data_IF_762191085416
#
_entry.id   IF_762191085416
#
_cell.length_a   1.000
_cell.length_b   1.000
_cell.length_c   1.000
_cell.angle_alpha   90.00
_cell.angle_beta   90.00
_cell.angle_gamma   90.00
#
_symmetry.space_group_name_H-M   'P 1'
#
loop_
_entity.id
_entity.type
_entity.pdbx_description
1 polymer ?
#
# COMPACT_ATOMS: atom_id res chain seq x y z
N UNK A 1 91.12 -6.70 17.72
CA UNK A 1 90.28 -7.24 18.05
C UNK A 1 88.71 -6.66 17.68
N UNK A 2 87.98 -7.94 16.68
CA UNK A 2 86.58 -7.38 16.46
C UNK A 2 85.74 -7.78 17.23
N UNK A 3 85.11 -7.49 17.59
CA UNK A 3 83.82 -8.52 17.84
C UNK A 3 82.75 -7.75 17.42
N UNK A 4 82.34 -8.82 16.80
CA UNK A 4 80.89 -8.80 15.55
C UNK A 4 79.99 -9.29 16.41
N UNK A 5 78.96 -8.20 16.43
CA UNK A 5 77.45 -8.44 17.07
C UNK A 5 76.52 -9.28 15.88
N UNK A 6 76.29 -10.30 15.72
CA UNK A 6 75.46 -10.57 15.31
C UNK A 6 74.06 -10.04 15.77
N UNK A 7 72.84 -9.29 15.45
CA UNK A 7 71.59 -8.76 15.41
C UNK A 7 71.05 -9.88 14.90
N UNK A 8 70.50 -10.81 16.27
CA UNK A 8 69.39 -12.55 15.53
C UNK A 8 67.73 -11.32 15.97
N UNK A 9 67.16 -11.53 14.48
CA UNK A 9 66.19 -10.40 14.37
C UNK A 9 65.02 -11.51 14.36
N UNK A 10 63.95 -11.51 15.26
CA UNK A 10 62.81 -12.30 15.40
C UNK A 10 62.01 -12.36 14.05
N UNK A 11 62.09 -14.07 13.97
CA UNK A 11 61.05 -14.26 12.57
C UNK A 11 59.32 -13.70 13.27
N UNK A 12 58.55 -12.60 12.69
CA UNK A 12 57.62 -12.18 12.66
C UNK A 12 56.35 -13.23 11.61
N UNK A 13 56.15 -14.36 11.93
CA UNK A 13 55.37 -15.10 10.92
C UNK A 13 53.77 -15.54 11.84
N UNK A 14 53.75 -14.90 12.89
CA UNK A 14 52.37 -15.33 13.56
C UNK A 14 51.21 -14.42 13.01
N UNK A 15 51.48 -13.22 12.71
CA UNK A 15 50.57 -11.97 12.08
C UNK A 15 49.39 -12.15 10.64
N UNK A 16 50.08 -12.63 10.20
CA UNK A 16 49.65 -12.51 8.47
C UNK A 16 48.49 -13.34 8.84
N UNK A 17 48.46 -14.66 9.54
CA UNK A 17 47.36 -15.56 10.01
C UNK A 17 46.39 -15.47 10.14
N UNK A 18 46.16 -14.73 11.34
CA UNK A 18 45.76 -13.49 12.65
C UNK A 18 45.21 -12.25 11.42
N UNK A 19 45.71 -11.75 10.78
CA UNK A 19 44.91 -10.70 9.69
C UNK A 19 44.11 -11.13 8.82
N UNK A 20 44.43 -12.61 8.08
CA UNK A 20 43.63 -13.21 7.43
C UNK A 20 42.45 -13.66 7.50
N UNK A 21 42.31 -14.20 9.03
CA UNK A 21 41.17 -14.82 9.75
C UNK A 21 40.16 -13.27 10.69
N UNK A 22 40.95 -12.26 11.01
CA UNK A 22 40.23 -11.17 10.90
C UNK A 22 38.94 -10.64 9.73
N UNK A 23 39.94 -10.49 8.58
CA UNK A 23 39.57 -10.61 7.10
C UNK A 23 38.11 -10.87 6.90
N UNK A 24 38.48 -12.74 7.24
CA UNK A 24 37.24 -13.81 6.81
C UNK A 24 36.33 -13.44 7.75
N UNK A 25 36.54 -12.56 8.81
CA UNK A 25 35.10 -13.07 10.16
C UNK A 25 34.37 -11.45 9.20
N UNK A 26 35.33 -10.23 9.34
CA UNK A 26 34.55 -9.45 8.62
C UNK A 26 34.00 -9.04 7.56
N UNK A 27 34.02 -9.79 6.57
CA UNK A 27 33.46 -10.41 5.17
C UNK A 27 32.47 -11.33 5.51
N UNK A 28 32.51 -11.93 6.36
CA UNK A 28 30.85 -12.95 7.01
C UNK A 28 30.12 -12.47 7.53
N UNK A 29 30.87 -11.45 8.50
CA UNK A 29 30.07 -10.69 9.27
C UNK A 29 29.14 -9.81 8.41
N UNK A 30 29.37 -8.73 7.17
CA UNK A 30 28.84 -7.90 6.33
C UNK A 30 28.23 -9.11 5.53
N UNK A 31 28.62 -10.05 4.79
CA UNK A 31 27.51 -10.81 4.06
C UNK A 31 26.22 -11.20 5.05
N UNK A 32 26.38 -11.53 6.37
CA UNK A 32 24.82 -11.67 7.36
C UNK A 32 24.35 -11.01 7.22
N UNK A 33 25.00 -9.25 7.45
CA UNK A 33 24.11 -8.14 7.60
C UNK A 33 23.23 -7.84 6.45
N UNK A 34 24.06 -8.31 5.24
CA UNK A 34 23.17 -8.23 3.46
C UNK A 34 22.60 -9.14 3.80
N UNK A 35 22.10 -10.51 4.00
CA UNK A 35 21.88 -11.39 4.13
C UNK A 35 20.16 -11.27 4.68
N UNK A 36 20.49 -10.95 6.15
CA UNK A 36 19.68 -10.73 7.37
C UNK A 36 18.76 -9.46 6.50
N UNK A 37 19.44 -8.22 6.08
CA UNK A 37 18.28 -7.49 5.48
C UNK A 37 17.35 -7.97 3.79
N UNK A 38 18.08 -8.76 2.83
CA UNK A 38 16.99 -9.46 1.96
C UNK A 38 16.35 -10.25 2.23
N UNK A 39 16.60 -11.04 3.69
CA UNK A 39 15.21 -12.36 4.01
C UNK A 39 14.45 -11.27 5.01
N UNK A 40 14.60 -9.97 5.63
CA UNK A 40 13.80 -8.94 6.15
C UNK A 40 12.43 -8.67 5.07
N UNK A 41 12.52 -8.73 4.07
CA UNK A 41 11.52 -8.12 3.13
C UNK A 41 10.70 -9.22 2.90
N UNK A 42 10.64 -10.54 2.43
CA UNK A 42 10.15 -11.68 2.55
C UNK A 42 9.39 -11.89 3.71
N UNK A 43 10.03 -12.36 4.72
CA UNK A 43 9.67 -11.85 6.29
C UNK A 43 8.36 -11.62 6.36
N UNK A 44 8.68 -9.68 6.40
CA UNK A 44 7.54 -8.88 6.71
C UNK A 44 6.52 -9.27 5.47
N UNK A 45 6.64 -9.38 4.38
CA UNK A 45 5.38 -9.64 3.29
C UNK A 45 4.36 -10.91 4.33
N UNK A 46 5.44 -12.48 4.41
CA UNK A 46 4.52 -12.93 5.23
C UNK A 46 3.67 -12.51 6.53
N UNK A 47 4.62 -11.90 6.62
CA UNK A 47 3.82 -11.57 8.74
C UNK A 47 2.63 -10.48 8.11
N UNK A 48 2.59 -9.98 7.36
CA UNK A 48 1.73 -8.82 6.93
C UNK A 48 0.54 -9.29 6.49
N UNK A 49 1.04 -10.28 5.81
CA UNK A 49 -0.14 -11.43 4.97
C UNK A 49 -0.67 -12.32 6.26
N UNK A 50 -0.33 -12.86 6.93
CA UNK A 50 -0.64 -13.71 8.18
C UNK A 50 -1.35 -12.69 9.00
N UNK A 51 -1.28 -11.24 9.62
CA UNK A 51 -1.24 -10.53 10.70
C UNK A 51 -2.88 -9.71 10.14
N UNK A 52 -2.49 -9.39 9.09
CA UNK A 52 -3.28 -8.11 8.09
C UNK A 52 -2.97 -6.89 8.54
N UNK A 53 -1.75 -6.76 8.84
CA UNK A 53 -1.21 -5.47 9.76
C UNK A 53 -0.93 -3.93 8.23
N UNK A 54 -1.21 -3.76 8.10
CA UNK A 54 -0.96 -2.64 7.73
C UNK A 54 -2.54 -2.18 6.57
N UNK A 55 -3.71 -2.57 6.56
CA UNK A 55 -4.76 -2.35 5.98
C UNK A 55 -4.90 -2.93 4.46
N UNK A 56 -4.16 -4.07 4.01
CA UNK A 56 -3.44 -4.59 3.07
C UNK A 56 -4.94 -5.68 3.09
N UNK A 57 -6.64 -5.61 2.49
CA UNK A 57 -7.41 -6.54 2.36
C UNK A 57 -6.64 -7.75 1.45
N UNK A 58 -7.07 -8.72 2.66
CA UNK A 58 -6.67 -9.76 1.19
C UNK A 58 -7.21 -10.42 0.33
N UNK A 59 -6.62 -10.82 -0.83
CA UNK A 59 -7.35 -10.97 -2.12
C UNK A 59 -7.44 -12.87 -2.02
N UNK A 60 -8.73 -12.69 -1.64
CA UNK A 60 -9.34 -14.34 -1.73
C UNK A 60 -10.13 -14.30 -2.93
N UNK A 61 -9.89 -15.31 -3.62
CA UNK A 61 -10.55 -16.36 -4.82
C UNK A 61 -11.50 -17.15 -4.52
N UNK A 62 -12.30 -17.38 -2.99
CA UNK A 62 -13.44 -17.51 -2.66
C UNK A 62 -13.98 -17.03 -2.06
N UNK A 63 -15.62 -16.98 -1.94
CA UNK A 63 -16.26 -16.47 -1.14
C UNK A 63 -16.56 -16.95 0.53
N UNK A 64 -16.57 -16.26 1.30
CA UNK A 64 -16.86 -17.15 2.39
C UNK A 64 -17.78 -18.22 2.32
N UNK A 65 -18.10 -19.52 3.19
CA UNK A 65 -18.97 -20.46 2.62
C UNK A 65 -19.68 -20.29 4.61
N UNK A 66 -19.18 -19.61 5.42
CA UNK A 66 -20.27 -19.02 6.41
C UNK A 66 -20.99 -18.02 6.10
N UNK A 67 -22.00 -17.71 6.54
CA UNK A 67 -22.95 -16.27 6.30
C UNK A 67 -23.62 -16.58 7.83
N UNK A 68 -23.42 -15.19 8.72
CA UNK A 68 -23.83 -14.73 9.69
C UNK A 68 -25.40 -14.02 9.76
N UNK A 69 -26.31 -14.31 11.26
CA UNK A 69 -27.50 -13.59 10.63
C UNK A 69 -26.96 -12.14 11.09
N UNK A 70 -25.96 -11.87 11.35
CA UNK A 70 -25.59 -10.50 12.12
C UNK A 70 -25.23 -9.67 10.62
N UNK A 71 -25.86 -8.19 10.51
CA UNK A 71 -25.75 -7.28 9.53
C UNK A 71 -24.81 -6.15 9.36
N UNK A 72 -23.95 -5.81 8.23
CA UNK A 72 -23.33 -4.74 8.32
C UNK A 72 -23.30 -3.99 7.13
N UNK A 73 -23.05 -2.48 7.78
CA UNK A 73 -23.58 -1.69 6.96
C UNK A 73 -22.58 -0.90 6.08
N UNK A 74 -22.44 -1.13 5.04
CA UNK A 74 -21.32 -0.77 3.82
C UNK A 74 -21.60 0.65 3.11
N UNK A 75 -20.37 1.48 3.26
CA UNK A 75 -20.73 3.25 2.99
C UNK A 75 -19.60 2.82 1.86
N UNK A 76 -19.92 3.53 0.63
CA UNK A 76 -18.87 3.81 -0.26
C UNK A 76 -18.95 5.11 -0.47
N UNK A 77 -17.38 5.49 -0.95
CA UNK A 77 -17.00 6.86 -0.95
C UNK A 77 -16.00 7.14 -2.14
N UNK A 78 -16.36 7.75 -2.87
CA UNK A 78 -15.89 8.26 -4.04
C UNK A 78 -14.75 9.54 -3.93
N UNK A 79 -13.72 9.60 -4.22
CA UNK A 79 -12.74 10.73 -4.90
C UNK A 79 -12.01 10.70 -5.52
N UNK A 80 -11.64 12.20 -6.42
CA UNK A 80 -11.29 12.22 -7.22
C UNK A 80 -9.85 13.64 -7.49
N UNK A 81 -8.86 13.53 -7.48
CA UNK A 81 -7.86 14.90 -8.06
C UNK A 81 -8.57 15.37 -8.96
N UNK A 82 -8.64 16.75 -8.84
CA UNK A 82 -9.27 17.87 -9.39
C UNK A 82 -8.35 18.18 -10.78
N UNK A 83 -7.30 17.28 -10.91
CA UNK A 83 -6.13 17.10 -11.77
C UNK A 83 -6.64 16.22 -12.95
N UNK A 84 -7.41 15.75 -12.45
CA UNK A 84 -7.70 14.28 -13.59
C UNK A 84 -9.12 14.68 -14.58
N UNK A 85 -9.36 15.58 -14.20
CA UNK A 85 -10.96 16.15 -14.91
C UNK A 85 -12.24 14.85 -15.50
N UNK A 86 -12.39 14.44 -14.54
CA UNK A 86 -13.17 13.04 -14.64
C UNK A 86 -14.64 13.92 -13.36
N UNK A 87 -15.50 12.77 -13.60
CA UNK A 87 -16.69 12.85 -12.76
C UNK A 87 -16.40 11.17 -12.14
N UNK A 88 -16.53 10.73 -10.53
CA UNK A 88 -16.06 9.77 -10.03
C UNK A 88 -17.34 9.50 -9.01
N UNK A 89 -18.11 8.45 -8.93
CA UNK A 89 -19.20 8.25 -8.07
C UNK A 89 -19.68 6.74 -7.76
N UNK A 90 -19.53 6.52 -6.54
CA UNK A 90 -20.86 5.08 -6.43
C UNK A 90 -21.91 5.04 -7.14
N UNK A 91 -22.88 4.24 -7.63
CA UNK A 91 -23.92 3.97 -8.07
C UNK A 91 -24.77 3.89 -7.01
N UNK A 92 -24.23 3.33 -5.61
CA UNK A 92 -24.92 3.32 -4.22
C UNK A 92 -24.22 3.69 -3.34
N UNK A 93 -24.70 4.36 -2.48
CA UNK A 93 -23.88 5.04 -1.48
C UNK A 93 -23.75 4.38 -0.13
N UNK A 94 -24.59 3.70 0.27
CA UNK A 94 -24.65 2.54 1.03
C UNK A 94 -25.54 1.29 0.96
N UNK A 95 -25.38 0.17 1.46
CA UNK A 95 -26.14 -0.87 1.33
C UNK A 95 -25.55 -1.88 2.38
N UNK A 96 -26.75 -2.55 3.32
CA UNK A 96 -26.47 -3.38 4.55
C UNK A 96 -26.26 -4.79 4.05
N UNK A 97 -25.28 -5.85 4.75
CA UNK A 97 -25.38 -7.51 4.30
C UNK A 97 -25.08 -7.65 5.39
N UNK A 98 -25.35 -9.47 4.92
CA UNK A 98 -24.93 -10.27 6.29
C UNK A 98 -23.37 -10.64 6.05
N UNK A 99 -22.55 -10.59 7.40
CA UNK A 99 -21.75 -10.77 7.23
C UNK A 99 -20.76 -11.84 6.68
N UNK A 100 -19.90 -12.24 5.60
CA UNK A 100 -19.92 -13.41 5.17
C UNK A 100 -20.51 -13.15 3.95
N UNK A 101 -21.36 -12.36 3.47
CA UNK A 101 -22.65 -12.60 2.21
C UNK A 101 -21.35 -11.67 1.09
N UNK A 102 -21.49 -12.41 0.20
CA UNK A 102 -20.53 -11.65 -1.23
C UNK A 102 -22.06 -10.13 -1.84
N UNK A 103 -21.13 -9.40 -2.00
CA UNK A 103 -21.97 -8.79 -2.27
C UNK A 103 -21.28 -7.32 -3.82
N UNK A 104 -21.88 -7.36 -4.45
CA UNK A 104 -21.45 -6.68 -5.68
C UNK A 104 -21.91 -5.45 -5.98
N UNK A 105 -21.12 -4.14 -5.87
CA UNK A 105 -21.83 -2.76 -6.29
C UNK A 105 -20.66 -2.14 -6.99
N UNK A 106 -20.78 -1.33 -7.81
CA UNK A 106 -20.55 -0.72 -9.02
C UNK A 106 -20.37 0.95 -8.75
N UNK A 107 -18.92 1.35 -9.27
CA UNK A 107 -18.60 2.81 -8.98
C UNK A 107 -18.81 3.25 -10.93
N UNK A 108 -18.97 4.02 -11.37
CA UNK A 108 -18.91 5.37 -12.31
C UNK A 108 -18.05 5.89 -12.68
N UNK A 109 -16.96 6.02 -13.58
CA UNK A 109 -16.37 7.31 -13.84
C UNK A 109 -16.94 8.00 -15.24
N UNK A 110 -16.39 9.01 -15.02
CA UNK A 110 -16.92 9.31 -16.64
C UNK A 110 -15.59 10.43 -16.74
N UNK A 111 -14.90 10.82 -18.06
CA UNK A 111 -13.96 12.43 -18.82
C UNK A 111 -14.85 13.28 -18.63
N UNK A 112 -14.26 14.20 -18.29
CA UNK A 112 -15.06 15.94 -18.75
C UNK A 112 -13.72 16.24 -19.17
N UNK A 113 -12.79 15.59 -19.62
CA UNK A 113 -11.45 16.03 -20.21
C UNK A 113 -11.62 16.38 -21.39
N UNK A 114 -10.63 17.24 -21.85
CA UNK A 114 -10.41 17.60 -23.67
C UNK A 114 -9.86 16.35 -24.01
N UNK A 115 -8.86 15.97 -23.58
CA UNK A 115 -8.04 14.76 -23.46
C UNK A 115 -8.10 13.91 -23.30
N UNK A 116 -7.16 12.58 -23.80
CA UNK A 116 -6.94 11.36 -23.11
C UNK A 116 -6.31 11.41 -21.86
N UNK A 117 -6.76 10.87 -20.47
CA UNK A 117 -6.24 11.30 -19.30
C UNK A 117 -6.15 10.05 -18.82
N UNK A 118 -5.04 9.93 -17.99
CA UNK A 118 -4.46 8.15 -17.17
C UNK A 118 -4.66 8.55 -15.68
N UNK A 119 -5.74 7.56 -15.07
CA UNK A 119 -5.93 7.45 -13.65
C UNK A 119 -5.84 6.24 -13.05
N UNK A 120 -5.19 6.44 -11.94
CA UNK A 120 -4.65 5.26 -11.29
C UNK A 120 -5.88 4.98 -9.75
N UNK A 121 -6.43 4.24 -9.67
CA UNK A 121 -6.93 4.29 -8.01
C UNK A 121 -6.45 3.85 -6.89
N UNK A 122 -6.92 4.53 -5.30
CA UNK A 122 -6.34 3.61 -4.24
C UNK A 122 -7.44 3.45 -3.77
N UNK A 123 -7.41 2.95 -2.49
CA UNK A 123 -8.53 2.85 -1.78
C UNK A 123 -7.95 2.85 -0.43
N UNK A 124 -8.87 2.85 0.74
CA UNK A 124 -8.77 2.99 2.13
C UNK A 124 -10.42 2.16 2.88
N UNK A 125 -10.36 1.61 3.50
CA UNK A 125 -11.23 0.90 4.89
C UNK A 125 -11.36 1.58 6.08
N UNK A 126 -12.51 2.13 6.52
CA UNK A 126 -12.80 2.81 7.79
C UNK A 126 -13.21 2.08 8.20
N UNK A 127 -13.28 1.78 9.85
CA UNK A 127 -12.18 1.30 10.13
C UNK A 127 -11.22 1.24 10.34
N UNK A 128 -10.05 1.51 10.07
CA UNK A 128 -8.76 0.53 9.55
C UNK A 128 -8.61 -0.96 10.39
N UNK A 129 -9.14 -0.99 11.47
CA UNK A 129 -9.14 -2.11 11.95
C UNK A 129 -10.05 -3.19 11.45
N UNK A 130 -11.79 -3.15 10.79
CA UNK A 130 -12.23 -3.74 10.34
C UNK A 130 -11.63 -4.22 8.50
N UNK A 131 -10.56 -3.37 7.81
CA UNK A 131 -9.82 -3.23 7.15
C UNK A 131 -9.26 -4.99 6.53
N UNK A 132 -8.71 -5.74 7.56
CA UNK A 132 -7.96 -6.74 7.69
C UNK A 132 -9.11 -7.65 7.63
N UNK A 133 -10.48 -7.91 7.75
CA UNK A 133 -11.96 -8.60 7.14
C UNK A 133 -12.30 -7.70 6.01
N UNK A 134 -12.38 -6.94 5.47
CA UNK A 134 -13.02 -6.18 4.62
C UNK A 134 -12.44 -7.15 2.98
N UNK A 135 -12.56 -8.06 2.60
CA UNK A 135 -12.54 -8.71 1.15
C UNK A 135 -12.61 -8.77 -0.23
N UNK A 136 -11.82 -8.09 -0.82
CA UNK A 136 -12.17 -7.55 -2.10
C UNK A 136 -12.00 -8.96 -2.96
N UNK A 137 -12.98 -9.59 -3.70
CA UNK A 137 -12.76 -11.00 -4.88
C UNK A 137 -12.42 -10.47 -6.01
N UNK A 138 -13.03 -9.28 -6.26
CA UNK A 138 -12.69 -8.25 -7.95
C UNK A 138 -12.48 -7.20 -7.65
N UNK A 139 -11.63 -6.19 -7.95
CA UNK A 139 -11.15 -4.95 -8.31
C UNK A 139 -10.15 -4.09 -9.67
N UNK A 140 -10.92 -3.05 -9.81
CA UNK A 140 -10.17 -2.22 -10.76
C UNK A 140 -9.14 -1.68 -10.78
N UNK A 141 -8.89 -1.61 -9.21
CA UNK A 141 -7.95 -0.43 -8.57
C UNK A 141 -6.50 -0.79 -8.50
N UNK A 142 -6.00 -1.63 -9.20
CA UNK A 142 -4.52 -1.95 -9.33
C UNK A 142 -4.00 -1.52 -11.08
N UNK A 143 -5.11 -1.03 -12.28
CA UNK A 143 -4.60 -1.24 -13.59
C UNK A 143 -4.94 -0.16 -13.57
N UNK A 144 -4.16 0.97 -14.35
CA UNK A 144 -4.11 2.16 -15.30
C UNK A 144 -5.40 1.82 -15.98
N UNK A 145 -6.52 3.25 -15.32
CA UNK A 145 -7.33 3.11 -16.15
C UNK A 145 -7.18 5.02 -17.04
N UNK A 146 -6.92 4.58 -18.66
CA UNK A 146 -7.10 5.39 -19.78
C UNK A 146 -9.19 6.30 -20.21
N UNK A 147 -8.73 7.28 -20.34
CA UNK A 147 -10.37 7.18 -20.52
C UNK A 147 -10.15 8.53 -21.37
N UNK A 148 -10.62 8.44 -23.08
CA UNK A 148 -10.76 9.04 -23.64
C UNK A 148 -11.71 10.00 -23.21
N UNK A 149 -12.29 11.65 -24.09
CA UNK A 149 -12.34 12.81 -23.96
C UNK A 149 -14.46 11.79 -23.84
N UNK A 150 -15.27 12.54 -22.47
CA UNK A 150 -16.63 12.20 -22.52
C UNK A 150 -16.88 10.66 -22.59
N UNK A 151 -15.63 9.37 -22.59
CA UNK A 151 -15.92 8.29 -22.09
C UNK A 151 -16.50 7.79 -20.74
N UNK A 152 -17.36 7.08 -20.77
CA UNK A 152 -18.23 6.54 -19.48
C UNK A 152 -17.89 5.00 -19.16
N UNK A 153 -17.46 4.53 -17.98
CA UNK A 153 -16.46 3.45 -16.99
C UNK A 153 -17.29 2.93 -16.24
N UNK A 154 -17.75 1.73 -16.38
CA UNK A 154 -18.45 1.58 -14.99
C UNK A 154 -17.70 0.51 -14.52
N UNK A 155 -17.14 0.12 -13.20
CA UNK A 155 -16.06 -0.37 -12.46
C UNK A 155 -16.58 -1.81 -11.24
N UNK A 156 -17.25 -2.28 -11.14
CA UNK A 156 -17.59 -3.40 -10.22
C UNK A 156 -16.35 -3.90 -9.29
N UNK A 157 -17.29 -3.46 -8.24
CA UNK A 157 -16.24 -4.17 -6.93
C UNK A 157 -17.03 -5.12 -6.31
N UNK A 158 -16.62 -6.53 -6.39
CA UNK A 158 -17.06 -7.78 -5.83
C UNK A 158 -16.16 -8.10 -4.29
N UNK A 159 -17.19 -7.85 -3.19
CA UNK A 159 -16.41 -7.82 -1.58
C UNK A 159 -17.40 -8.54 -0.78
N UNK A 160 -16.59 -9.38 0.60
CA UNK A 160 -17.15 -10.04 1.27
C UNK A 160 -17.18 -9.20 2.66
N UNK A 161 -17.42 -9.10 3.82
CA UNK A 161 -16.80 -8.97 5.03
C UNK A 161 -16.76 -10.50 5.89
N UNK A 162 -15.53 -10.51 6.56
CA UNK A 162 -15.33 -12.26 6.62
C UNK A 162 -16.10 -12.28 8.49
N UNK A 163 -16.63 -13.47 8.30
CA UNK A 163 -17.04 -13.73 9.50
C UNK A 163 -16.37 -13.70 11.08
N UNK A 164 -15.13 -13.34 10.55
CA UNK A 164 -14.04 -13.50 11.71
C UNK A 164 -13.69 -12.24 12.04
N UNK A 165 -14.91 -10.72 11.78
CA UNK A 165 -14.48 -9.72 12.64
C UNK A 165 -15.53 -9.67 13.49
N UNK A 166 -16.08 -10.57 14.02
CA UNK A 166 -17.04 -10.72 15.24
C UNK A 166 -16.46 -11.40 16.57
N UNK A 167 -15.33 -12.18 15.98
CA UNK A 167 -14.34 -12.33 17.21
C UNK A 167 -13.56 -11.58 17.84
N UNK A 168 -12.84 -10.77 17.56
CA UNK A 168 -12.08 -9.93 17.65
C UNK A 168 -12.27 -8.34 19.02
N UNK A 169 -12.02 -7.75 20.16
CA UNK A 169 -12.88 -6.63 20.72
C UNK A 169 -12.47 -5.98 20.20
N UNK A 170 -11.88 -5.40 18.70
CA UNK A 170 -12.02 -4.48 18.04
C UNK A 170 -12.72 -4.15 17.12
N UNK A 171 -12.83 -5.14 16.50
CA UNK A 171 -14.04 -5.00 15.66
C UNK A 171 -15.96 -5.59 15.76
N UNK A 172 -16.17 -6.31 16.93
CA UNK A 172 -17.10 -6.69 17.26
C UNK A 172 -18.12 -5.99 17.50
N UNK A 173 -17.65 -4.27 18.01
CA UNK A 173 -18.81 -3.34 17.56
C UNK A 173 -18.59 -2.64 16.63
N UNK A 174 -18.30 -2.86 15.97
CA UNK A 174 -18.03 -2.10 14.19
C UNK A 174 -19.68 -2.69 13.49
N UNK A 175 -20.37 -1.25 13.63
CA UNK A 175 -21.56 -1.73 12.95
C UNK A 175 -21.56 -1.15 11.46
N UNK A 176 -20.82 -0.08 10.57
CA UNK A 176 -20.18 0.64 9.76
C UNK A 176 -18.96 0.45 9.23
N UNK A 177 -18.93 -0.07 7.94
CA UNK A 177 -17.20 0.11 7.57
C UNK A 177 -17.41 0.85 6.04
N UNK A 178 -16.35 2.07 5.72
CA UNK A 178 -16.33 2.34 4.83
C UNK A 178 -15.53 2.22 3.83
N UNK A 179 -15.85 1.87 2.51
CA UNK A 179 -14.87 1.73 1.43
C UNK A 179 -14.68 2.83 0.74
N UNK A 180 -13.81 4.05 0.86
CA UNK A 180 -13.23 5.00 0.08
C UNK A 180 -12.26 4.49 -1.04
N UNK A 181 -12.91 5.15 -2.63
CA UNK A 181 -11.79 4.92 -3.58
C UNK A 181 -11.14 6.72 -3.79
N UNK A 182 -10.10 6.82 -4.42
CA UNK A 182 -9.45 8.15 -4.67
C UNK A 182 -8.68 7.80 -6.13
N UNK A 183 -9.17 8.51 -7.15
CA UNK A 183 -8.42 8.67 -8.42
C UNK A 183 -7.40 9.57 -8.09
N UNK A 184 -6.23 9.21 -9.03
CA UNK A 184 -5.01 10.13 -8.76
C UNK A 184 -4.16 10.05 -10.29
N UNK A 185 -4.35 11.10 -10.71
CA UNK A 185 -3.43 11.44 -12.79
C UNK A 185 -2.43 10.11 -12.40
N UNK A 186 -2.17 9.95 -13.21
CA UNK A 186 -0.64 8.31 -13.40
C UNK A 186 -0.25 8.72 -14.70
N UNK A 187 1.15 8.82 -15.03
CA UNK A 187 2.25 9.21 -16.31
C UNK A 187 2.55 10.78 -16.36
N UNK A 188 2.50 11.53 -17.45
CA UNK A 188 2.38 12.63 -17.51
C UNK A 188 1.47 13.38 -17.25
N UNK A 189 0.73 12.95 -16.79
CA UNK A 189 -0.76 13.68 -16.57
C UNK A 189 -0.94 14.49 -15.01
N UNK A 190 0.37 14.27 -14.39
CA UNK A 190 0.38 14.55 -12.63
C UNK A 190 0.60 15.94 -13.01
N UNK A 191 -0.60 16.10 -12.04
CA UNK A 191 -0.56 18.01 -11.94
C UNK A 191 1.06 18.61 -11.69
N UNK A 192 1.41 19.83 -12.22
CA UNK A 192 2.37 20.55 -11.92
C UNK A 192 1.57 21.18 -10.38
N UNK A 193 2.44 20.95 -9.43
CA UNK A 193 1.74 21.68 -7.84
C UNK A 193 1.25 22.65 -8.70
N UNK A 194 0.09 23.64 -8.63
CA UNK A 194 -0.29 24.84 -8.67
C UNK A 194 0.87 25.65 -8.08
N UNK A 195 1.80 26.34 -8.41
CA UNK A 195 2.27 27.87 -8.24
C UNK A 195 1.56 28.36 -7.52
N UNK A 196 1.98 28.60 -6.17
CA UNK A 196 0.82 29.33 -5.44
C UNK A 196 1.28 30.84 -5.94
N UNK A 197 0.56 31.77 -6.28
CA UNK A 197 0.54 33.23 -7.17
C UNK A 197 1.36 33.66 -6.16
N UNK A 198 2.32 34.76 -6.02
CA UNK A 198 2.88 35.61 -5.62
C UNK A 198 2.19 36.46 -5.18
N UNK A 199 2.02 35.97 -3.70
CA UNK A 199 1.69 37.03 -2.33
C UNK A 199 1.60 38.97 -3.18
N UNK A 200 0.82 39.77 -4.00
CA UNK A 200 1.09 41.13 -3.86
C UNK A 200 1.09 41.71 -2.71
N UNK A 201 2.49 41.94 -2.00
CA UNK A 201 2.59 42.62 -1.53
C UNK A 201 2.58 44.12 -1.78
N UNK A 202 1.20 44.77 -1.67
CA UNK A 202 0.57 46.00 -1.94
C UNK A 202 1.84 46.89 -1.23
N UNK A 203 2.23 47.83 -2.22
CA UNK A 203 2.94 48.74 -1.85
C UNK A 203 1.71 49.80 -1.06
N UNK A 204 2.14 49.77 0.04
CA UNK A 204 1.34 51.09 1.01
C UNK A 204 2.74 52.50 0.86
N UNK A 205 1.80 53.07 0.01
CA UNK A 205 2.22 54.83 -0.57
C UNK A 205 1.51 55.45 0.89
N UNK A 206 2.35 56.41 2.02
CA UNK A 206 1.47 57.13 2.44
C UNK A 206 2.41 57.39 4.12
#
# INVERSE_FOLDING_TARGET
>A
MSDTQSQNSPQQKPAEKRHRNVAFACVGFVGAMVGMSYAAVPLYEIFCQVTGYGGTTARVEQASDVILDQKIKIRFDANISPALGWEFEPKIREVEIAIGETAQMEYFAKSISQMNTHGQATFNVTPQSAGAFFNKVECFCFTETELEPGEVLDMPVVFFVDPDIVNYEETKGVKTITLSYTFFPYGDDKPVAAATPPKNIGEGEG
#
